data_IF_200999709008
#
_entry.id   IF_200999709008
#
_cell.length_a   1.000
_cell.length_b   1.000
_cell.length_c   1.000
_cell.angle_alpha   90.00
_cell.angle_beta   90.00
_cell.angle_gamma   90.00
#
_symmetry.space_group_name_H-M   'P 1'
#
loop_
_entity.id
_entity.type
_entity.pdbx_description
1 polymer ?
#
# COMPACT_ATOMS: atom_id res chain seq x y z
N UNK A 1 44.14 1.86 6.22
CA UNK A 1 42.82 1.44 5.97
C UNK A 1 41.92 2.43 5.97
N UNK A 2 40.97 2.52 4.65
CA UNK A 2 39.81 3.34 4.46
C UNK A 2 39.41 2.51 3.84
N UNK A 3 38.02 1.15 4.25
CA UNK A 3 37.51 0.62 3.57
C UNK A 3 36.40 1.42 3.44
N UNK A 4 36.24 1.88 1.86
CA UNK A 4 34.69 2.51 1.32
C UNK A 4 33.52 1.49 1.89
N UNK A 5 32.54 2.43 2.09
CA UNK A 5 31.11 1.44 2.16
C UNK A 5 30.51 1.84 1.31
N UNK A 6 30.83 0.40 0.07
CA UNK A 6 29.77 0.70 -0.86
C UNK A 6 28.61 0.11 -0.87
N UNK A 7 27.73 1.81 -0.55
CA UNK A 7 26.15 1.43 -0.54
C UNK A 7 25.90 0.14 -1.94
N UNK A 8 25.50 -0.57 -1.57
CA UNK A 8 24.93 -1.64 -2.37
C UNK A 8 23.24 -1.48 -2.82
N UNK A 9 23.09 -0.65 -3.49
CA UNK A 9 21.77 -0.10 -4.46
C UNK A 9 21.31 -1.65 -4.52
N UNK A 10 20.33 -1.74 -3.45
CA UNK A 10 19.61 -3.06 -3.65
C UNK A 10 18.40 -2.49 -4.72
N UNK A 11 18.07 -3.21 -6.06
CA UNK A 11 17.63 -2.81 -7.10
C UNK A 11 16.55 -3.18 -7.01
N UNK A 12 15.71 -4.05 -5.93
CA UNK A 12 14.37 -4.40 -6.09
C UNK A 12 13.59 -3.34 -4.81
N UNK A 13 14.29 -2.26 -4.13
CA UNK A 13 13.99 -0.98 -3.41
C UNK A 13 12.91 -0.50 -4.48
N UNK A 14 13.62 0.03 -5.66
CA UNK A 14 13.19 0.94 -6.74
C UNK A 14 11.66 0.12 -7.47
N UNK A 15 11.72 -1.03 -7.38
CA UNK A 15 11.00 -1.82 -7.85
C UNK A 15 9.12 -1.97 -7.18
N UNK A 16 9.63 -1.96 -6.14
CA UNK A 16 8.05 -1.88 -5.13
C UNK A 16 7.88 -0.58 -4.50
N UNK A 17 8.24 0.38 -4.98
CA UNK A 17 7.88 1.93 -4.68
C UNK A 17 6.43 1.99 -4.91
N UNK A 18 5.47 2.96 -4.81
CA UNK A 18 4.17 3.01 -5.52
C UNK A 18 4.34 4.22 -6.21
N UNK A 19 3.82 3.94 -7.49
CA UNK A 19 3.58 5.01 -8.41
C UNK A 19 3.54 6.62 -8.08
N UNK A 20 4.29 7.43 -8.61
CA UNK A 20 4.31 8.86 -8.55
C UNK A 20 2.91 9.35 -8.22
N UNK A 21 1.87 9.11 -8.75
CA UNK A 21 0.39 9.85 -9.24
C UNK A 21 -0.58 8.51 -7.85
N UNK A 22 0.36 7.70 -6.91
CA UNK A 22 -0.98 7.07 -6.52
C UNK A 22 -1.83 7.97 -5.57
N UNK A 23 -3.10 7.50 -5.11
CA UNK A 23 -3.74 8.10 -4.66
C UNK A 23 -3.85 8.05 -3.12
N UNK A 24 -3.31 6.86 -2.73
CA UNK A 24 -2.67 6.72 -1.23
C UNK A 24 -1.51 6.32 -1.21
N UNK A 25 -0.78 6.66 -0.31
CA UNK A 25 0.64 6.20 0.02
C UNK A 25 0.87 5.26 1.64
N UNK A 26 1.88 4.53 1.46
CA UNK A 26 1.82 3.13 2.71
C UNK A 26 1.68 4.16 4.38
N UNK A 27 1.05 3.42 5.21
CA UNK A 27 0.45 3.98 6.54
C UNK A 27 -0.82 4.86 6.32
N UNK A 28 -1.64 5.69 5.29
CA UNK A 28 -2.39 6.03 5.38
C UNK A 28 -3.59 5.21 5.90
N UNK A 29 -4.43 6.00 6.60
CA UNK A 29 -5.70 5.38 7.24
C UNK A 29 -7.16 5.17 6.49
N UNK A 30 -7.14 4.04 5.92
CA UNK A 30 -8.41 4.31 4.60
C UNK A 30 -9.70 2.81 5.22
N UNK A 31 -10.94 3.51 4.86
CA UNK A 31 -11.83 2.52 5.26
C UNK A 31 -12.51 2.36 3.92
N UNK A 32 -13.51 1.18 3.54
CA UNK A 32 -14.44 1.01 2.63
C UNK A 32 -15.50 2.18 2.80
N UNK A 33 -15.74 2.23 1.15
CA UNK A 33 -16.88 3.26 1.43
C UNK A 33 -18.62 3.29 1.54
N UNK A 34 -18.31 1.51 1.15
CA UNK A 34 -19.95 0.99 0.69
C UNK A 34 -19.71 -0.51 1.11
N UNK A 35 -21.07 -1.37 1.27
CA UNK A 35 -21.07 -2.70 1.51
C UNK A 35 -20.21 -3.36 2.61
N UNK A 36 -19.74 -4.42 2.93
CA UNK A 36 -18.68 -4.97 3.90
C UNK A 36 -17.76 -3.93 4.52
N UNK A 37 -17.88 -3.85 6.20
CA UNK A 37 -16.95 -2.81 6.40
C UNK A 37 -15.53 -3.12 6.57
N UNK A 38 -14.71 -2.27 5.84
CA UNK A 38 -13.00 -2.54 6.03
C UNK A 38 -12.63 -1.32 6.74
N UNK A 39 -11.59 -1.39 7.82
CA UNK A 39 -10.22 -0.25 7.87
C UNK A 39 -9.45 -0.49 9.00
N UNK A 40 -8.69 0.35 8.22
CA UNK A 40 -7.14 0.23 8.73
C UNK A 40 -5.86 1.24 7.55
N UNK A 41 -5.03 0.32 7.54
CA UNK A 41 -4.02 1.11 7.23
C UNK A 41 -3.30 0.42 6.01
N UNK A 42 -2.95 1.12 4.66
CA UNK A 42 -2.59 0.77 3.52
C UNK A 42 -1.19 0.26 4.05
N UNK A 43 -0.62 -1.21 3.42
CA UNK A 43 0.38 -1.84 4.00
C UNK A 43 1.09 -2.31 2.31
N UNK A 44 0.47 -1.91 1.23
CA UNK A 44 0.86 -2.32 -0.54
C UNK A 44 -0.19 -1.95 -1.24
N UNK A 45 0.42 -2.52 -2.55
CA UNK A 45 -0.15 -1.70 -3.85
C UNK A 45 -0.12 -2.95 -4.25
N UNK A 46 -1.39 -2.86 -5.70
CA UNK A 46 -1.44 -4.37 -6.72
C UNK A 46 -2.19 -3.22 -8.10
N UNK A 47 -1.59 -3.64 -8.82
CA UNK A 47 -2.32 -3.56 -10.68
C UNK A 47 -2.49 -4.31 -11.46
N UNK A 48 -3.73 -4.77 -11.90
CA UNK A 48 -4.17 -5.65 -12.90
C UNK A 48 -4.40 -4.60 -13.83
N UNK A 49 -4.73 -5.75 -15.15
CA UNK A 49 -6.07 -5.09 -15.70
C UNK A 49 -7.22 -4.79 -15.64
N UNK A 50 -7.68 -5.20 -14.69
CA UNK A 50 -9.54 -5.53 -14.09
C UNK A 50 -8.94 -4.02 -13.21
N UNK A 51 -7.78 -3.86 -12.55
CA UNK A 51 -7.54 -3.01 -11.23
C UNK A 51 -6.53 -2.58 -11.56
N UNK A 52 -6.67 -1.14 -12.44
CA UNK A 52 -5.14 -0.63 -12.75
C UNK A 52 -4.62 0.55 -11.72
N UNK A 53 -5.35 0.66 -10.68
CA UNK A 53 -4.96 0.96 -9.10
C UNK A 53 -5.48 0.08 -8.06
N UNK A 54 -5.06 -0.72 -6.72
CA UNK A 54 -5.41 -0.94 -5.71
C UNK A 54 -4.31 -1.29 -4.54
N UNK A 55 -5.42 -1.62 -3.29
CA UNK A 55 -4.16 -1.38 -2.05
C UNK A 55 -4.32 -2.24 -1.58
N UNK A 56 -3.77 -3.05 -0.97
CA UNK A 56 -3.78 -3.70 0.22
C UNK A 56 -4.05 -3.02 1.50
N UNK A 57 -5.31 -3.34 2.66
CA UNK A 57 -5.51 -2.81 3.57
C UNK A 57 -5.23 -3.80 5.07
N UNK A 58 -4.82 -3.76 5.76
CA UNK A 58 -4.10 -4.43 6.92
C UNK A 58 -5.48 -3.93 8.13
N UNK A 59 -6.33 -4.71 8.59
CA UNK A 59 -7.12 -4.45 9.47
C UNK A 59 -7.15 -3.72 10.60
N UNK A 60 -7.60 -2.56 11.02
CA UNK A 60 -7.05 -1.98 12.57
C UNK A 60 -7.76 -2.85 13.53
N UNK A 61 -8.57 -3.82 13.98
CA UNK A 61 -9.66 -4.23 14.37
C UNK A 61 -9.03 -5.69 14.80
N UNK A 62 -8.57 -6.05 13.52
CA UNK A 62 -7.29 -7.85 13.36
C UNK A 62 -5.97 -7.84 12.91
N UNK A 63 -5.14 -7.32 13.84
CA UNK A 63 -3.94 -7.47 13.06
C UNK A 63 -2.61 -8.16 12.22
N UNK A 64 -2.46 -8.10 11.48
CA UNK A 64 -2.01 -8.78 9.85
C UNK A 64 -2.94 -9.54 9.63
N UNK A 65 -4.70 -9.25 9.38
CA UNK A 65 -5.14 -9.37 8.60
C UNK A 65 -5.24 -8.29 7.46
N UNK A 66 -5.29 -8.85 6.27
CA UNK A 66 -5.23 -8.08 5.01
C UNK A 66 -5.72 -8.65 3.86
N UNK A 67 -6.71 -7.41 3.32
CA UNK A 67 -7.79 -7.62 2.05
C UNK A 67 -7.37 -6.60 1.21
N UNK A 68 -7.27 -6.93 -0.45
CA UNK A 68 -7.37 -6.07 -1.47
C UNK A 68 -8.24 -5.33 -1.73
N UNK A 69 -8.72 -4.04 -2.42
CA UNK A 69 -9.48 -3.36 -3.03
C UNK A 69 -9.21 -2.21 -4.20
N UNK A 70 -10.02 -2.30 -5.21
CA UNK A 70 -9.89 -1.19 -5.94
C UNK A 70 -9.72 0.29 -5.03
N UNK A 71 -8.85 1.25 -6.06
CA UNK A 71 -8.79 2.64 -5.19
C UNK A 71 -10.54 3.28 -5.23
N UNK A 72 -11.01 2.72 -6.02
CA UNK A 72 -12.09 3.56 -6.28
C UNK A 72 -13.29 3.13 -5.02
N UNK A 73 -13.02 1.64 -4.11
CA UNK A 73 -13.98 1.31 -2.95
C UNK A 73 -13.28 2.30 -1.76
N UNK A 74 -12.23 2.36 -1.75
CA UNK A 74 -11.78 3.14 -0.45
C UNK A 74 -11.54 4.62 -0.83
N UNK A 75 -12.08 5.11 0.75
CA UNK A 75 -11.48 6.46 1.23
C UNK A 75 -10.60 6.32 2.03
N UNK A 76 -9.80 7.91 1.82
CA UNK A 76 -9.21 8.12 3.57
C UNK A 76 -9.55 8.92 4.34
N UNK A 77 -9.23 8.79 5.75
CA UNK A 77 -10.12 8.88 7.17
C UNK A 77 -8.85 9.93 7.84
N UNK A 78 -8.85 10.62 8.87
CA UNK A 78 -8.23 11.02 9.48
C UNK A 78 -8.17 10.67 10.71
#
# INVERSE_FOLDING_TARGET
>A
MDQGRSEVSNPVAGQFAFPSNAAFGMGDRVRKKSGAAWQGQIVGWYCTKLTPEGYAVESEAHPGSVQIYPVAALERIN
#
